data_IF_174352583767
#
_entry.id   IF_174352583767
#
_cell.length_a   1.000
_cell.length_b   1.000
_cell.length_c   1.000
_cell.angle_alpha   90.00
_cell.angle_beta   90.00
_cell.angle_gamma   90.00
#
_symmetry.space_group_name_H-M   'P 1'
#
loop_
_entity.id
_entity.type
_entity.pdbx_description
1 polymer ?
#
# COMPACT_ATOMS: atom_id res chain seq x y z
N UNK A 1 -10.18 30.20 16.81
CA UNK A 1 -11.22 30.50 17.21
C UNK A 1 -11.05 30.21 18.89
N UNK A 2 -10.34 29.63 19.45
CA UNK A 2 -9.64 29.28 20.71
C UNK A 2 -9.07 30.97 21.35
N UNK A 3 -7.70 30.83 20.44
CA UNK A 3 -7.34 32.59 21.08
C UNK A 3 -8.21 33.69 20.69
N UNK A 4 -9.22 33.64 20.26
CA UNK A 4 -10.17 34.80 19.61
C UNK A 4 -10.86 34.70 20.37
N UNK A 5 -11.69 33.98 21.37
CA UNK A 5 -12.61 33.50 22.38
C UNK A 5 -12.17 34.25 23.78
N UNK A 6 -10.87 33.95 23.92
CA UNK A 6 -9.48 34.45 25.22
C UNK A 6 -9.81 36.05 25.26
N UNK A 7 -9.62 36.50 23.64
CA UNK A 7 -9.10 37.86 23.66
C UNK A 7 -10.35 39.08 23.32
N UNK A 8 -11.74 38.39 23.10
CA UNK A 8 -13.11 38.66 22.99
C UNK A 8 -14.24 39.21 24.33
N UNK A 9 -13.73 37.72 24.92
CA UNK A 9 -15.02 37.69 26.23
C UNK A 9 -14.10 37.96 27.44
N UNK A 10 -14.96 38.39 28.28
CA UNK A 10 -15.04 38.88 29.82
C UNK A 10 -14.31 37.81 30.68
N UNK A 11 -13.06 38.68 31.04
CA UNK A 11 -12.27 37.40 31.69
C UNK A 11 -12.92 36.20 32.94
N UNK A 12 -14.38 36.56 33.32
CA UNK A 12 -14.84 34.96 34.33
C UNK A 12 -15.26 34.49 32.93
N UNK A 13 -16.09 34.34 31.58
CA UNK A 13 -16.42 33.76 31.08
C UNK A 13 -15.69 32.95 29.87
N UNK A 14 -14.38 33.71 29.58
CA UNK A 14 -13.61 33.37 28.92
C UNK A 14 -13.10 31.84 29.16
N UNK A 15 -12.78 31.69 30.64
CA UNK A 15 -12.48 30.36 30.92
C UNK A 15 -13.37 29.21 30.94
N UNK A 16 -15.04 29.25 30.90
CA UNK A 16 -15.75 28.31 30.50
C UNK A 16 -15.98 28.03 29.08
N UNK A 17 -16.05 29.54 27.95
CA UNK A 17 -16.06 29.18 26.81
C UNK A 17 -14.42 28.31 26.10
N UNK A 18 -14.00 28.76 26.57
CA UNK A 18 -12.19 27.42 26.50
C UNK A 18 -12.36 26.46 26.50
N UNK A 19 -12.99 26.02 27.75
CA UNK A 19 -13.01 24.45 28.38
C UNK A 19 -14.25 23.77 27.27
N UNK A 20 -15.46 24.87 26.90
CA UNK A 20 -16.19 24.27 25.81
C UNK A 20 -15.73 23.95 24.77
N UNK A 21 -15.33 24.69 24.09
CA UNK A 21 -14.63 24.60 22.92
C UNK A 21 -13.47 23.62 22.46
N UNK A 22 -12.76 23.73 23.92
CA UNK A 22 -11.69 22.40 23.88
C UNK A 22 -12.53 21.20 23.73
N UNK A 23 -13.26 20.96 24.77
CA UNK A 23 -13.58 19.51 24.56
C UNK A 23 -14.94 19.63 23.57
N UNK A 24 -15.33 20.40 22.52
CA UNK A 24 -15.75 20.19 21.47
C UNK A 24 -14.51 19.68 20.20
N UNK A 25 -13.53 20.55 20.64
CA UNK A 25 -12.29 20.45 19.75
C UNK A 25 -12.10 18.89 19.92
N UNK A 26 -11.92 18.53 21.13
CA UNK A 26 -11.08 17.01 21.31
C UNK A 26 -12.15 15.96 20.76
N UNK A 27 -13.50 16.22 21.24
CA UNK A 27 -14.66 15.39 20.87
C UNK A 27 -14.87 15.09 19.42
N UNK A 28 -14.69 15.96 18.54
CA UNK A 28 -14.51 16.12 17.11
C UNK A 28 -13.22 15.63 17.22
N UNK A 29 -12.57 15.79 17.45
CA UNK A 29 -11.09 15.05 17.07
C UNK A 29 -10.92 13.57 16.79
N UNK A 30 -11.72 13.08 17.95
CA UNK A 30 -11.84 11.80 19.37
C UNK A 30 -13.07 10.84 17.98
N UNK A 31 -13.98 12.23 17.72
CA UNK A 31 -14.84 11.22 16.77
C UNK A 31 -14.53 10.74 14.95
N UNK A 32 -13.65 11.75 15.26
CA UNK A 32 -12.75 11.56 13.65
C UNK A 32 -11.78 10.39 13.49
N UNK A 33 -10.85 9.97 15.00
CA UNK A 33 -10.01 9.10 14.36
C UNK A 33 -11.03 7.66 14.65
N UNK A 34 -11.62 7.73 15.90
CA UNK A 34 -13.11 6.54 16.15
C UNK A 34 -13.55 6.00 14.82
N UNK A 35 -13.70 7.27 13.70
CA UNK A 35 -14.91 7.16 12.52
C UNK A 35 -13.47 6.21 11.75
N UNK A 36 -12.30 6.90 11.74
CA UNK A 36 -11.39 5.88 10.90
C UNK A 36 -11.01 5.06 11.11
N UNK A 37 -10.75 4.61 12.12
CA UNK A 37 -10.54 3.44 13.19
C UNK A 37 -11.40 2.18 12.34
N UNK A 38 -12.56 2.59 13.37
CA UNK A 38 -13.76 1.85 12.51
C UNK A 38 -13.90 1.83 11.08
N UNK A 39 -13.62 2.69 10.42
CA UNK A 39 -13.99 2.32 8.78
C UNK A 39 -12.77 1.80 8.35
N UNK A 40 -11.39 0.95 9.02
CA UNK A 40 -10.10 0.33 8.14
C UNK A 40 -10.16 -1.45 9.10
N UNK A 41 -11.10 -1.29 10.03
CA UNK A 41 -11.17 -2.50 11.00
C UNK A 41 -12.04 -3.32 11.22
N UNK A 42 -13.63 -2.44 10.41
CA UNK A 42 -15.01 -2.79 10.26
C UNK A 42 -14.91 -4.21 9.54
N UNK A 43 -14.35 -4.03 8.02
CA UNK A 43 -14.13 -5.21 7.48
C UNK A 43 -13.57 -6.31 7.54
N UNK A 44 -12.25 -6.35 8.02
CA UNK A 44 -11.64 -7.60 8.80
C UNK A 44 -12.45 -8.09 10.01
N UNK A 45 -13.12 -7.17 10.83
CA UNK A 45 -14.24 -7.77 11.79
C UNK A 45 -15.23 -8.70 11.76
N UNK A 46 -16.29 -7.73 10.60
CA UNK A 46 -16.88 -8.30 9.84
C UNK A 46 -16.94 -10.03 9.17
N UNK A 47 -15.39 -10.30 8.32
CA UNK A 47 -14.80 -11.48 7.89
C UNK A 47 -14.22 -12.48 9.05
N UNK A 48 -13.75 -11.96 9.96
CA UNK A 48 -13.75 -12.53 11.19
C UNK A 48 -14.63 -13.56 11.36
N UNK A 49 -15.70 -12.69 12.12
CA UNK A 49 -16.57 -13.37 12.25
C UNK A 49 -17.92 -14.61 11.65
N UNK A 50 -18.12 -13.82 10.12
CA UNK A 50 -18.41 -14.70 9.53
C UNK A 50 -17.59 -16.04 9.48
N UNK A 51 -16.09 -15.87 9.09
CA UNK A 51 -15.19 -16.62 9.17
C UNK A 51 -15.66 -17.94 10.20
N UNK A 52 -15.49 -17.44 11.62
CA UNK A 52 -15.70 -18.05 12.84
C UNK A 52 -17.09 -18.67 12.87
N UNK A 53 -18.25 -18.53 12.55
CA UNK A 53 -19.54 -18.76 12.62
C UNK A 53 -19.52 -19.71 11.27
N UNK A 54 -18.84 -19.45 10.15
CA UNK A 54 -19.22 -20.61 9.25
C UNK A 54 -18.53 -21.95 9.58
N UNK A 55 -17.35 -21.93 9.89
CA UNK A 55 -16.08 -22.73 10.88
C UNK A 55 -16.99 -23.59 11.57
N UNK A 56 -17.57 -22.63 12.94
CA UNK A 56 -18.39 -23.94 13.66
C UNK A 56 -19.09 -24.95 13.19
N UNK A 57 -20.19 -24.44 11.90
CA UNK A 57 -20.96 -25.01 11.50
C UNK A 57 -20.43 -25.78 10.85
N UNK A 58 -19.59 -25.64 9.69
CA UNK A 58 -18.54 -26.45 9.23
C UNK A 58 -18.06 -27.95 10.01
N UNK A 59 -17.15 -27.47 10.84
CA UNK A 59 -17.08 -28.21 12.01
C UNK A 59 -17.83 -28.90 12.74
N UNK A 60 -19.13 -29.02 12.81
CA UNK A 60 -19.93 -29.74 13.84
C UNK A 60 -20.96 -30.53 12.63
N UNK A 61 -21.39 -30.27 11.20
CA UNK A 61 -21.88 -30.95 10.24
C UNK A 61 -20.64 -31.81 10.30
N UNK A 62 -19.35 -31.90 9.84
CA UNK A 62 -18.34 -32.57 9.48
C UNK A 62 -18.14 -33.79 10.17
N UNK A 63 -18.73 -33.55 11.66
CA UNK A 63 -18.55 -34.30 12.92
C UNK A 63 -19.63 -35.09 12.80
N UNK A 64 -20.53 -34.83 13.18
CA UNK A 64 -22.01 -35.16 12.84
C UNK A 64 -22.09 -36.40 12.02
N UNK A 65 -21.56 -36.22 10.40
CA UNK A 65 -22.27 -36.76 9.44
C UNK A 65 -20.53 -37.62 8.67
N UNK A 66 -19.60 -37.31 9.14
CA UNK A 66 -18.62 -38.12 8.19
C UNK A 66 -17.51 -38.62 9.50
N UNK A 67 -17.24 -37.77 10.27
CA UNK A 67 -16.53 -38.67 11.09
C UNK A 67 -16.60 -39.28 12.12
N UNK A 68 -17.61 -39.00 12.73
CA UNK A 68 -18.33 -39.96 14.17
C UNK A 68 -19.66 -40.15 13.95
N UNK A 69 -20.52 -40.78 12.82
CA UNK A 69 -22.01 -40.58 12.36
C UNK A 69 -22.51 -41.82 13.48
N UNK A 70 -21.77 -42.37 14.15
CA UNK A 70 -22.10 -43.31 15.19
C UNK A 70 -21.79 -42.77 16.99
N UNK A 71 -21.60 -41.55 16.92
CA UNK A 71 -21.50 -41.38 18.15
C UNK A 71 -19.75 -40.76 18.47
N UNK A 72 -19.48 -39.93 19.28
CA UNK A 72 -18.19 -39.28 19.10
C UNK A 72 -17.63 -37.93 18.98
N UNK A 73 -16.88 -36.92 19.93
CA UNK A 73 -16.59 -35.86 19.59
C UNK A 73 -15.26 -35.20 19.15
N UNK A 74 -14.73 -33.89 18.25
CA UNK A 74 -13.44 -33.67 18.25
C UNK A 74 -13.43 -32.83 19.49
N UNK A 75 -12.07 -32.43 20.38
CA UNK A 75 -11.97 -31.91 21.02
C UNK A 75 -12.47 -30.42 21.46
N UNK A 76 -12.52 -30.36 22.03
CA UNK A 76 -12.58 -28.75 22.24
C UNK A 76 -12.26 -27.63 21.95
N UNK A 77 -10.79 -27.83 22.21
CA UNK A 77 -9.62 -27.39 21.34
C UNK A 77 -9.85 -27.57 20.31
N UNK A 78 -10.19 -27.61 19.07
CA UNK A 78 -9.86 -27.76 17.66
C UNK A 78 -10.99 -26.19 17.44
N UNK A 79 -12.39 -26.30 18.36
CA UNK A 79 -12.72 -24.77 18.23
C UNK A 79 -12.52 -23.85 18.58
N UNK A 80 -11.58 -23.91 19.95
CA UNK A 80 -11.19 -22.87 20.23
C UNK A 80 -9.33 -22.24 20.35
N UNK A 81 -8.58 -23.30 19.55
CA UNK A 81 -7.98 -22.63 19.38
C UNK A 81 -7.51 -23.04 17.68
N UNK A 82 -7.87 -24.14 17.08
CA UNK A 82 -7.17 -24.61 15.60
C UNK A 82 -8.17 -23.93 14.57
N UNK A 83 -9.24 -23.56 14.88
CA UNK A 83 -10.10 -23.20 13.89
C UNK A 83 -10.11 -21.54 13.96
N UNK A 84 -9.72 -20.60 15.00
CA UNK A 84 -9.09 -19.21 15.01
C UNK A 84 -8.28 -19.64 14.62
N UNK A 85 -7.18 -20.36 15.28
CA UNK A 85 -5.39 -20.32 14.06
C UNK A 85 -5.70 -20.21 12.38
N UNK A 86 -6.93 -20.89 12.10
CA UNK A 86 -6.74 -21.33 10.51
C UNK A 86 -7.05 -19.91 10.25
N UNK A 87 -8.50 -19.30 11.07
CA UNK A 87 -9.02 -17.97 10.70
C UNK A 87 -7.68 -17.00 10.12
N UNK A 88 -6.89 -16.59 11.07
CA UNK A 88 -6.03 -16.13 11.79
C UNK A 88 -4.54 -16.05 10.35
N UNK A 89 -4.73 -17.08 9.95
CA UNK A 89 -3.34 -17.25 8.64
C UNK A 89 -4.08 -17.18 7.92
N UNK A 90 -5.46 -17.20 7.53
CA UNK A 90 -5.87 -16.62 6.16
C UNK A 90 -6.18 -15.35 5.77
N UNK A 91 -6.93 -14.50 7.21
CA UNK A 91 -6.84 -13.18 7.26
C UNK A 91 -5.44 -12.48 7.18
N UNK A 92 -4.38 -13.16 7.50
CA UNK A 92 -3.31 -12.68 7.94
C UNK A 92 -2.91 -12.87 6.00
N UNK A 93 -3.06 -14.12 5.60
CA UNK A 93 -2.41 -13.96 3.90
C UNK A 93 -3.33 -13.15 2.72
N UNK A 94 -4.19 -13.03 3.56
CA UNK A 94 -5.33 -11.91 2.60
C UNK A 94 -4.60 -10.89 2.94
N UNK A 95 -4.90 -10.62 3.48
CA UNK A 95 -4.27 -9.23 4.45
C UNK A 95 -2.50 -8.85 3.64
N UNK A 96 -1.81 -9.72 3.61
CA UNK A 96 -0.29 -9.81 2.74
C UNK A 96 -0.40 -9.44 1.26
N UNK A 97 -1.28 -10.03 1.33
CA UNK A 97 -1.71 -10.13 -0.58
C UNK A 97 -2.59 -8.57 -1.01
N UNK A 98 -2.65 -8.02 -0.02
CA UNK A 98 -4.05 -6.57 0.01
C UNK A 98 -5.22 -7.11 -0.17
N UNK A 99 -5.86 -8.14 -0.22
CA UNK A 99 -7.74 -8.32 -0.63
C UNK A 99 -7.86 -7.20 0.16
N UNK A 100 -7.72 -6.66 1.30
CA UNK A 100 -8.02 -5.30 1.94
C UNK A 100 -7.80 -3.62 1.31
N UNK A 101 -6.64 -3.85 0.00
CA UNK A 101 -6.26 -2.39 -0.19
C UNK A 101 -7.29 -2.24 -0.97
N UNK A 102 -7.77 -0.70 -1.41
CA UNK A 102 -8.36 -0.18 -2.09
C UNK A 102 -7.96 0.22 -3.78
N UNK A 103 -8.37 0.25 -4.77
CA UNK A 103 -9.55 -0.67 -5.12
C UNK A 103 -9.77 -2.10 -4.78
N UNK A 104 -10.59 -2.61 -4.31
CA UNK A 104 -10.43 -4.61 -4.13
C UNK A 104 -10.11 -5.17 -5.33
N UNK A 105 -9.17 -5.88 -5.13
CA UNK A 105 -8.92 -7.00 -6.24
C UNK A 105 -9.53 -8.09 -6.31
N UNK A 106 -10.14 -8.93 -6.80
CA UNK A 106 -10.43 -10.60 -6.31
C UNK A 106 -9.53 -11.53 -6.36
N UNK A 107 -8.71 -11.03 -7.08
CA UNK A 107 -7.41 -12.22 -7.07
C UNK A 107 -6.52 -11.79 -6.11
N UNK A 108 -6.60 -10.83 -5.57
CA UNK A 108 -5.69 -10.54 -4.48
C UNK A 108 -6.37 -11.29 -3.33
N UNK A 109 -7.47 -11.41 -2.79
CA UNK A 109 -7.57 -12.25 -2.16
C UNK A 109 -8.03 -13.64 -2.20
N UNK A 110 -8.03 -14.37 -3.59
CA UNK A 110 -7.58 -15.29 -4.25
C UNK A 110 -6.33 -16.08 -3.73
N UNK A 111 -5.39 -15.13 -4.01
CA UNK A 111 -4.04 -15.73 -4.06
C UNK A 111 -3.75 -15.31 -2.36
N UNK A 112 -4.46 -14.60 -1.38
CA UNK A 112 -4.13 -14.49 0.31
C UNK A 112 -5.17 -15.79 0.73
N UNK A 113 -6.42 -16.52 0.43
CA UNK A 113 -6.53 -17.95 0.44
C UNK A 113 -5.88 -18.76 0.20
N UNK A 114 -5.23 -18.66 -1.05
CA UNK A 114 -4.40 -19.77 -1.42
C UNK A 114 -3.18 -19.98 -0.69
N UNK A 115 -2.76 -19.09 -0.55
CA UNK A 115 -1.00 -19.13 -0.13
C UNK A 115 -1.52 -19.28 1.64
N UNK A 116 -2.86 -18.72 2.35
CA UNK A 116 -2.45 -18.97 3.62
C UNK A 116 -3.13 -20.55 3.71
N UNK A 117 -3.76 -21.32 2.66
CA UNK A 117 -4.71 -22.57 2.54
C UNK A 117 -2.83 -23.39 2.51
N UNK A 118 -1.97 -23.24 1.87
CA UNK A 118 -0.83 -24.08 2.14
C UNK A 118 0.28 -23.81 3.08
N UNK A 119 0.11 -22.78 3.40
CA UNK A 119 1.18 -22.48 5.03
C UNK A 119 -0.04 -23.37 6.27
N UNK A 120 -1.13 -23.31 5.95
CA UNK A 120 -1.79 -23.95 6.84
C UNK A 120 -1.50 -25.56 6.75
N UNK A 121 -1.20 -26.18 5.45
CA UNK A 121 -1.22 -27.54 4.99
C UNK A 121 0.44 -27.77 5.47
N UNK A 122 0.85 -26.92 5.36
CA UNK A 122 2.49 -27.10 5.82
C UNK A 122 2.81 -27.19 7.35
N UNK A 123 2.29 -26.17 7.89
CA UNK A 123 2.13 -26.47 9.25
C UNK A 123 1.96 -27.62 9.67
N UNK A 124 0.45 -28.13 9.48
CA UNK A 124 -0.04 -29.39 9.43
C UNK A 124 0.53 -30.36 9.25
N UNK A 125 1.18 -30.62 8.12
CA UNK A 125 2.18 -31.44 8.33
C UNK A 125 3.62 -32.00 9.37
N UNK A 126 3.56 -30.61 9.90
CA UNK A 126 4.87 -30.66 10.52
C UNK A 126 4.92 -30.94 11.99
N UNK A 127 2.94 -30.86 12.38
CA UNK A 127 2.28 -30.79 13.48
C UNK A 127 2.42 -32.36 14.07
N UNK A 128 2.61 -32.60 15.59
CA UNK A 128 2.28 -33.99 15.83
C UNK A 128 0.87 -34.83 15.42
N UNK A 129 0.22 -36.54 15.28
CA UNK A 129 -0.27 -36.57 14.84
C UNK A 129 -1.61 -36.67 16.28
N UNK A 130 -1.29 -36.37 17.58
CA UNK A 130 -2.25 -36.02 18.56
C UNK A 130 -3.48 -34.52 18.12
N UNK A 131 -2.47 -33.49 17.64
CA UNK A 131 -3.19 -32.31 17.05
C UNK A 131 -3.56 -32.31 15.48
N UNK A 132 -3.58 -33.75 14.92
CA UNK A 132 -4.14 -33.56 13.30
C UNK A 132 -5.16 -34.18 13.21
N UNK A 133 -5.74 -33.17 13.22
CA UNK A 133 -7.52 -33.35 12.95
C UNK A 133 -7.91 -33.37 11.64
N UNK A 134 -9.00 -33.31 11.13
CA UNK A 134 -8.73 -33.14 9.70
C UNK A 134 -8.26 -31.97 8.58
N UNK A 135 -7.76 -33.12 7.00
CA UNK A 135 -7.45 -32.07 6.26
C UNK A 135 -8.29 -31.58 5.21
N UNK A 136 -9.16 -32.43 5.82
CA UNK A 136 -10.89 -31.53 4.66
C UNK A 136 -11.63 -30.59 5.55
N UNK A 137 -11.17 -29.98 6.87
CA UNK A 137 -11.51 -28.61 7.34
C UNK A 137 -11.01 -28.24 6.96
N UNK A 138 -9.64 -28.03 6.19
CA UNK A 138 -8.63 -27.03 6.07
C UNK A 138 -9.03 -26.52 4.48
N UNK A 139 -8.55 -27.56 3.81
CA UNK A 139 -9.82 -27.22 2.34
C UNK A 139 -11.08 -27.11 2.15
N UNK A 140 -12.28 -27.53 2.78
CA UNK A 140 -13.76 -26.81 2.79
C UNK A 140 -13.96 -25.40 3.25
N UNK A 141 -12.96 -25.41 4.42
CA UNK A 141 -12.61 -23.66 5.12
C UNK A 141 -12.08 -23.28 4.16
N UNK A 142 -11.07 -23.24 3.57
CA UNK A 142 -10.45 -22.43 2.43
C UNK A 142 -11.54 -21.89 1.46
N UNK A 143 -12.54 -23.00 0.93
CA UNK A 143 -13.35 -23.01 0.04
C UNK A 143 -14.74 -22.05 0.44
N UNK A 144 -15.20 -22.20 1.78
CA UNK A 144 -15.87 -21.16 2.55
C UNK A 144 -15.64 -19.85 3.00
N UNK A 145 -14.35 -20.03 2.86
CA UNK A 145 -13.55 -18.53 3.20
C UNK A 145 -13.84 -17.70 1.87
N UNK A 146 -12.93 -18.35 0.40
CA UNK A 146 -13.48 -17.65 -0.37
C UNK A 146 -14.92 -17.31 -0.95
N UNK A 147 -15.80 -18.54 -0.94
CA UNK A 147 -17.03 -18.06 -0.87
C UNK A 147 -17.97 -16.94 -0.57
N UNK A 148 -17.87 -16.91 1.52
CA UNK A 148 -18.30 -15.48 2.33
C UNK A 148 -17.63 -14.75 2.18
N UNK A 149 -16.07 -14.77 1.80
CA UNK A 149 -15.57 -13.33 1.30
C UNK A 149 -16.40 -12.75 -0.24
N UNK A 150 -16.97 -13.35 -0.82
CA UNK A 150 -17.24 -12.81 -2.22
C UNK A 150 -18.59 -12.16 -1.37
N UNK A 151 -19.48 -13.07 -1.19
CA UNK A 151 -21.19 -12.82 -0.30
C UNK A 151 -20.84 -11.59 0.46
N UNK A 152 -20.12 -11.62 1.46
CA UNK A 152 -20.14 -10.62 2.52
C UNK A 152 -19.80 -8.78 1.64
N UNK A 153 -18.78 -9.09 0.53
CA UNK A 153 -18.93 -8.27 -0.15
C UNK A 153 -19.69 -7.46 -1.32
N UNK A 154 -20.61 -8.88 -1.48
CA UNK A 154 -21.76 -8.22 -2.63
C UNK A 154 -23.15 -8.00 -1.68
N UNK A 155 -23.20 -8.35 -0.31
CA UNK A 155 -23.97 -7.85 0.80
C UNK A 155 -23.87 -6.13 0.98
N UNK A 156 -22.74 -5.78 1.53
CA UNK A 156 -22.26 -4.42 1.83
C UNK A 156 -22.14 -3.81 0.21
N UNK A 157 -22.26 -4.30 -1.03
CA UNK A 157 -22.59 -3.34 -1.78
C UNK A 157 -23.83 -3.32 -2.32
N UNK A 158 -24.93 -4.24 -2.11
CA UNK A 158 -26.21 -3.95 -2.27
C UNK A 158 -26.87 -2.49 -1.01
N UNK A 159 -26.51 -3.14 -0.07
CA UNK A 159 -26.46 -2.67 1.15
C UNK A 159 -26.19 -1.11 0.76
N UNK A 160 -25.43 -0.47 -0.08
CA UNK A 160 -24.74 0.70 -0.42
C UNK A 160 -23.82 1.54 0.92
N UNK A 161 -23.31 0.05 1.38
CA UNK A 161 -22.30 0.71 2.80
C UNK A 161 -21.07 0.77 2.04
N UNK A 162 -21.15 2.42 1.73
CA UNK A 162 -19.66 2.72 0.78
C UNK A 162 -18.74 3.05 1.90
N UNK A 163 -19.12 3.54 3.08
CA UNK A 163 -17.86 3.68 3.78
C UNK A 163 -17.12 2.45 4.47
N UNK A 164 -17.65 1.38 4.08
CA UNK A 164 -16.99 0.23 4.49
C UNK A 164 -16.13 -0.58 3.27
N UNK A 165 -16.82 -0.48 2.44
CA UNK A 165 -15.97 -0.93 0.82
C UNK A 165 -15.09 0.20 0.19
N UNK A 166 -15.33 1.46 0.71
CA UNK A 166 -14.64 2.24 0.23
C UNK A 166 -15.28 2.85 -1.02
N UNK A 167 -14.86 4.36 -1.71
CA UNK A 167 -15.88 5.08 -2.98
C UNK A 167 -14.90 3.64 -4.12
N UNK A 168 -15.79 3.31 -4.62
CA UNK A 168 -15.56 2.06 -5.38
C UNK A 168 -16.39 3.48 -7.01
N UNK A 169 -15.94 4.60 -6.88
CA UNK A 169 -16.87 5.06 -8.33
C UNK A 169 -15.90 4.65 -9.00
N UNK A 170 -16.71 4.02 -10.35
CA UNK A 170 -15.87 3.30 -11.61
C UNK A 170 -15.51 4.55 -12.20
N UNK A 171 -15.68 5.53 -12.19
CA UNK A 171 -15.32 6.69 -12.87
C UNK A 171 -13.91 7.23 -12.38
N UNK A 172 -13.21 7.12 -12.95
CA UNK A 172 -11.52 7.88 -13.17
C UNK A 172 -11.83 9.27 -13.17
N UNK A 173 -11.51 9.77 -12.02
CA UNK A 173 -11.11 11.12 -11.64
C UNK A 173 -10.25 11.76 -12.12
N UNK A 174 -10.18 11.94 -13.18
CA UNK A 174 -8.48 12.29 -14.27
C UNK A 174 -8.03 13.79 -13.74
N UNK A 175 -6.99 14.14 -12.81
CA UNK A 175 -6.45 15.47 -13.57
C UNK A 175 -4.93 15.50 -14.49
N UNK A 176 -5.05 15.76 -15.28
CA UNK A 176 -3.60 15.95 -16.50
C UNK A 176 -3.18 17.41 -16.18
N UNK A 177 -1.25 17.35 -15.85
CA UNK A 177 -0.75 18.47 -15.73
C UNK A 177 0.51 18.41 -16.88
N UNK A 178 0.16 19.33 -17.47
CA UNK A 178 1.14 20.09 -18.74
C UNK A 178 0.43 21.49 -19.35
N UNK A 179 1.14 21.37 -20.44
CA UNK A 179 0.57 22.44 -21.47
C UNK A 179 -0.38 21.95 -22.14
N UNK A 180 -1.13 23.57 -22.19
CA UNK A 180 -2.39 23.17 -22.98
C UNK A 180 -2.73 21.91 -24.25
N UNK A 181 -1.42 21.91 -25.08
CA UNK A 181 -1.48 21.05 -25.96
C UNK A 181 -1.33 19.90 -25.96
N UNK A 182 -0.73 19.27 -24.49
CA UNK A 182 -0.58 18.30 -24.32
C UNK A 182 -1.67 17.72 -23.15
N UNK A 183 -2.35 18.69 -22.56
CA UNK A 183 -3.58 18.49 -22.04
C UNK A 183 -4.87 17.84 -23.59
N UNK A 184 -4.99 18.80 -24.29
CA UNK A 184 -6.24 17.98 -25.20
C UNK A 184 -5.67 16.87 -25.99
N UNK A 185 -4.02 16.21 -26.29
CA UNK A 185 -4.03 15.58 -26.53
C UNK A 185 -4.23 14.09 -26.04
N UNK A 186 -3.63 14.25 -24.97
CA UNK A 186 -3.97 13.38 -23.58
C UNK A 186 -5.68 13.05 -23.51
N UNK A 187 -6.31 13.96 -23.34
CA UNK A 187 -7.73 14.05 -23.32
C UNK A 187 -8.09 13.35 -24.36
N UNK A 188 -7.46 13.35 -25.84
CA UNK A 188 -8.37 13.24 -26.91
C UNK A 188 -7.99 11.59 -26.95
N UNK A 189 -6.56 11.33 -26.54
CA UNK A 189 -6.44 10.00 -26.55
C UNK A 189 -7.29 8.91 -25.45
N UNK A 190 -7.71 9.78 -24.12
CA UNK A 190 -8.12 9.16 -23.33
C UNK A 190 -9.76 9.00 -23.73
N UNK A 191 -10.01 9.73 -24.92
CA UNK A 191 -11.65 9.47 -25.37
C UNK A 191 -11.67 8.37 -26.25
N UNK A 192 -10.24 7.87 -27.03
CA UNK A 192 -10.63 6.73 -27.35
C UNK A 192 -10.67 5.46 -26.73
N UNK A 193 -10.70 5.52 -25.60
CA UNK A 193 -10.55 4.39 -24.37
C UNK A 193 -11.77 4.37 -24.05
N UNK A 194 -12.95 2.62 -23.85
CA UNK A 194 -13.98 2.20 -23.48
C UNK A 194 -14.06 2.40 -21.86
N UNK A 195 -12.88 3.06 -21.02
CA UNK A 195 -12.83 3.46 -19.48
C UNK A 195 -13.69 4.57 -19.03
N UNK A 196 -14.04 3.92 -18.22
CA UNK A 196 -15.29 5.30 -17.66
C UNK A 196 -14.43 5.83 -17.18
N UNK A 197 -14.17 7.20 -17.38
CA UNK A 197 -13.49 8.42 -16.87
C UNK A 197 -14.14 9.99 -16.77
N UNK A 198 -14.03 10.71 -15.73
CA UNK A 198 -14.34 11.65 -16.46
C UNK A 198 -13.00 12.66 -15.90
N UNK A 199 -12.56 13.47 -17.02
CA UNK A 199 -11.67 14.59 -17.11
C UNK A 199 -11.81 15.85 -15.92
N UNK A 200 -11.08 15.93 -14.65
CA UNK A 200 -11.49 17.42 -14.19
C UNK A 200 -10.99 18.62 -14.53
N UNK A 201 -9.84 18.33 -14.74
CA UNK A 201 -9.26 19.48 -16.10
C UNK A 201 -8.07 19.75 -15.83
N UNK A 202 -7.03 20.73 -16.43
CA UNK A 202 -6.07 20.68 -16.70
C UNK A 202 -5.54 21.57 -15.10
N UNK A 203 -4.22 21.21 -15.07
CA UNK A 203 -3.21 21.67 -14.26
C UNK A 203 -1.84 22.61 -15.01
N UNK A 204 -1.80 24.07 -14.71
CA UNK A 204 -0.87 24.58 -15.89
C UNK A 204 0.58 24.37 -14.73
N UNK A 205 1.95 24.37 -15.73
CA UNK A 205 2.98 24.73 -14.78
C UNK A 205 3.57 25.88 -14.37
N UNK A 206 2.84 27.01 -15.16
CA UNK A 206 2.92 28.81 -14.80
C UNK A 206 1.55 28.94 -14.49
N UNK A 207 1.99 30.04 -13.51
CA UNK A 207 0.99 30.93 -12.16
C UNK A 207 1.08 32.40 -13.25
N UNK A 208 1.87 32.30 -14.58
CA UNK A 208 2.20 33.17 -15.37
C UNK A 208 1.44 33.51 -16.73
N UNK A 209 0.43 32.68 -16.75
CA UNK A 209 -0.61 32.47 -18.22
C UNK A 209 -1.66 33.47 -17.86
N UNK A 210 -1.31 34.85 -17.78
CA UNK A 210 -2.26 35.73 -17.50
C UNK A 210 -3.97 35.95 -18.21
N UNK A 211 -3.90 34.83 -19.45
CA UNK A 211 -4.59 35.09 -20.69
C UNK A 211 -5.26 33.88 -20.94
N UNK A 212 -5.57 32.49 -20.24
CA UNK A 212 -5.65 31.24 -20.22
C UNK A 212 -6.66 30.99 -18.92
N UNK A 213 -6.65 31.47 -17.92
CA UNK A 213 -7.20 31.24 -16.74
C UNK A 213 -8.75 31.22 -16.73
N UNK A 214 -9.51 30.93 -17.88
CA UNK A 214 -10.81 30.34 -18.02
C UNK A 214 -10.69 28.85 -17.88
N UNK A 215 -10.26 28.04 -17.77
CA UNK A 215 -10.20 26.45 -17.64
C UNK A 215 -9.17 25.45 -17.08
N UNK A 216 -7.97 26.67 -16.75
CA UNK A 216 -7.17 25.79 -15.33
C UNK A 216 -7.53 25.52 -14.82
N UNK A 217 -7.42 24.84 -13.67
CA UNK A 217 -7.66 24.38 -12.51
C UNK A 217 -6.96 24.98 -11.39
N UNK A 218 -5.96 25.09 -11.70
CA UNK A 218 -4.56 26.24 -10.70
C UNK A 218 -3.19 25.18 -11.39
N UNK A 219 -1.96 26.41 -10.32
CA UNK A 219 -1.01 25.80 -10.81
C UNK A 219 -0.55 24.83 -10.22
N UNK A 220 0.82 23.85 -10.59
CA UNK A 220 1.20 22.53 -10.12
C UNK A 220 1.65 22.35 -8.48
N UNK A 221 1.73 24.16 -7.93
CA UNK A 221 2.05 23.77 -6.42
C UNK A 221 0.42 23.29 -5.48
N UNK A 222 -0.54 23.97 -6.30
CA UNK A 222 -1.49 23.58 -5.45
C UNK A 222 -2.71 22.35 -5.81
N UNK A 223 -1.62 21.86 -7.17
CA UNK A 223 -2.15 20.39 -7.23
C UNK A 223 -2.73 19.24 -5.91
N UNK A 224 -1.87 19.37 -4.95
CA UNK A 224 -2.23 18.40 -3.57
C UNK A 224 -3.84 19.14 -3.13
N UNK A 225 -4.50 20.09 -3.32
CA UNK A 225 -5.28 21.04 -2.49
C UNK A 225 -6.14 20.75 -3.47
N UNK A 226 -5.90 20.41 -5.09
CA UNK A 226 -6.93 20.70 -6.01
C UNK A 226 -7.53 19.24 -5.82
N UNK A 227 -6.28 17.68 -5.70
CA UNK A 227 -6.71 16.51 -5.73
C UNK A 227 -7.92 16.44 -4.52
N UNK A 228 -7.75 17.28 -3.42
CA UNK A 228 -8.05 16.78 -1.88
C UNK A 228 -9.93 17.37 -2.52
N UNK A 229 -9.94 18.53 -2.63
CA UNK A 229 -11.30 19.37 -3.40
C UNK A 229 -11.80 18.85 -4.31
N UNK A 230 -11.44 18.11 -5.75
CA UNK A 230 -12.28 17.27 -6.25
C UNK A 230 -12.39 16.08 -6.12
N UNK A 231 -12.06 15.37 -5.22
CA UNK A 231 -11.24 13.92 -5.05
C UNK A 231 -10.91 13.19 -6.22
N UNK A 232 -10.27 13.38 -6.89
CA UNK A 232 -9.11 13.13 -8.00
C UNK A 232 -8.17 11.66 -7.38
N UNK A 233 -8.53 10.95 -8.23
CA UNK A 233 -7.79 9.33 -8.19
C UNK A 233 -7.05 8.86 -8.72
N UNK A 234 -6.81 9.83 -10.50
CA UNK A 234 -5.65 9.33 -10.67
C UNK A 234 -5.03 11.04 -11.44
N UNK A 235 -3.76 11.08 -11.44
CA UNK A 235 -2.98 12.79 -11.83
C UNK A 235 -2.39 12.20 -13.16
N UNK A 236 -2.35 12.43 -14.16
CA UNK A 236 -1.10 12.19 -15.15
C UNK A 236 -0.48 12.94 -15.67
N UNK A 237 0.89 12.50 -15.93
CA UNK A 237 1.76 14.03 -15.93
C UNK A 237 2.51 14.00 -17.20
N UNK A 238 2.28 15.13 -17.68
CA UNK A 238 2.82 15.29 -19.63
C UNK A 238 4.61 15.46 -19.17
N UNK A 239 5.30 14.36 -19.52
CA UNK A 239 6.63 13.95 -19.15
C UNK A 239 7.34 15.64 -20.36
N UNK A 240 6.95 15.25 -21.61
CA UNK A 240 6.87 16.47 -22.39
C UNK A 240 7.48 17.75 -21.72
N UNK A 241 6.39 17.97 -20.64
CA UNK A 241 6.84 19.69 -19.80
C UNK A 241 7.00 19.42 -18.72
N UNK A 242 7.04 18.64 -17.58
CA UNK A 242 7.68 17.97 -16.63
C UNK A 242 8.56 17.23 -15.94
N UNK A 243 9.64 17.87 -15.46
CA UNK A 243 10.81 16.93 -15.51
C UNK A 243 10.43 15.96 -14.61
N UNK A 244 11.27 14.82 -14.51
CA UNK A 244 11.47 13.91 -13.99
C UNK A 244 11.29 13.89 -12.19
N UNK A 245 11.64 14.88 -12.00
CA UNK A 245 11.92 15.18 -10.66
C UNK A 245 11.02 16.29 -9.96
N UNK A 246 10.41 17.19 -10.85
CA UNK A 246 9.37 17.09 -9.98
C UNK A 246 7.89 16.33 -10.46
N UNK A 247 7.83 15.28 -11.17
CA UNK A 247 6.54 14.16 -11.13
C UNK A 247 7.17 13.67 -9.95
N UNK A 248 8.25 13.39 -9.55
CA UNK A 248 8.41 12.91 -7.94
C UNK A 248 8.74 13.42 -6.71
N UNK A 249 8.67 14.50 -6.82
CA UNK A 249 8.16 15.40 -5.77
C UNK A 249 6.75 16.01 -5.73
N UNK A 250 5.80 16.22 -6.63
CA UNK A 250 4.88 15.89 -6.90
C UNK A 250 4.05 14.94 -6.50
N UNK A 251 4.57 13.83 -6.75
CA UNK A 251 4.34 12.19 -5.98
C UNK A 251 4.24 12.02 -4.56
N UNK A 252 5.06 12.66 -4.17
CA UNK A 252 5.56 13.39 -2.44
C UNK A 252 4.58 13.73 -1.88
N UNK A 253 4.65 14.88 -2.46
CA UNK A 253 3.84 15.73 -1.99
C UNK A 253 2.13 14.99 -1.67
N UNK A 254 1.82 14.48 -2.99
CA UNK A 254 0.06 13.75 -2.93
C UNK A 254 0.44 12.33 -1.98
N UNK A 255 -0.38 12.56 -1.11
CA UNK A 255 -0.69 11.46 -0.07
C UNK A 255 -0.72 10.35 -1.06
N UNK A 256 0.33 9.27 -0.28
CA UNK A 256 0.62 8.16 -0.97
C UNK A 256 -0.50 7.14 -0.19
N UNK A 257 -0.99 6.46 -1.48
CA UNK A 257 -2.02 5.35 -2.06
C UNK A 257 -3.54 5.97 -1.63
N UNK A 258 -3.91 7.52 -2.04
CA UNK A 258 -4.98 7.56 -2.05
C UNK A 258 -5.28 7.71 -3.97
N UNK A 259 -3.88 8.28 -4.67
CA UNK A 259 -4.22 8.72 -6.10
C UNK A 259 -3.30 7.99 -7.13
N UNK A 260 -3.74 7.81 -7.83
CA UNK A 260 -2.68 6.93 -9.48
C UNK A 260 -1.61 7.76 -9.89
N UNK A 261 -0.75 7.26 -9.57
CA UNK A 261 0.28 8.59 -10.98
C UNK A 261 0.70 7.29 -12.15
N UNK A 262 0.64 8.16 -13.38
CA UNK A 262 0.76 7.82 -14.32
C UNK A 262 1.43 9.14 -15.32
N UNK A 263 2.46 8.59 -16.65
CA UNK A 263 3.25 9.16 -16.61
C UNK A 263 2.95 9.18 -18.69
N UNK A 264 2.45 10.37 -18.92
CA UNK A 264 2.32 10.76 -21.02
C UNK A 264 3.72 10.50 -21.29
N UNK A 265 3.94 10.16 -21.81
CA UNK A 265 5.41 10.26 -23.21
C UNK A 265 5.20 11.22 -24.07
N UNK A 266 5.97 12.23 -23.91
CA UNK A 266 5.64 13.07 -25.45
C UNK A 266 5.51 11.82 -26.83
N UNK A 267 4.68 12.66 -27.84
CA UNK A 267 4.40 11.74 -28.83
C UNK A 267 5.40 10.78 -30.05
N UNK A 268 6.92 11.90 -29.91
CA UNK A 268 7.75 11.10 -30.37
C UNK A 268 7.93 9.46 -30.14
N UNK A 269 7.57 9.03 -28.59
CA UNK A 269 8.19 7.64 -27.74
C UNK A 269 7.03 6.66 -28.09
N UNK A 270 5.90 6.52 -28.45
CA UNK A 270 4.79 5.64 -28.80
C UNK A 270 6.09 4.56 -29.75
N UNK A 271 6.19 3.53 -28.64
CA UNK A 271 6.97 1.89 -29.04
C UNK A 271 6.04 1.49 -30.01
N UNK A 272 6.40 1.60 -31.46
CA UNK A 272 5.54 0.36 -32.22
C UNK A 272 6.14 -0.77 -31.95
N UNK A 273 5.33 -1.45 -31.29
CA UNK A 273 6.07 -3.03 -30.79
C UNK A 273 4.93 -3.99 -31.20
N UNK A 274 5.48 -5.06 -31.89
CA UNK A 274 5.22 -6.01 -32.62
C UNK A 274 3.86 -6.98 -31.32
N UNK A 275 3.77 -7.04 -29.71
CA UNK A 275 2.96 -8.14 -29.28
C UNK A 275 1.98 -7.18 -28.59
N UNK A 276 1.37 -6.21 -28.46
CA UNK A 276 -0.13 -5.93 -28.31
C UNK A 276 -0.38 -4.63 -29.23
N UNK A 277 -0.57 -5.31 -31.10
CA UNK A 277 -1.31 -5.03 -31.57
C UNK A 277 -2.90 -4.80 -31.97
N UNK A 278 -3.47 -4.60 -31.19
CA UNK A 278 -4.76 -4.95 -30.88
C UNK A 278 -5.34 -3.26 -29.57
N UNK A 279 -5.02 -2.29 -29.64
CA UNK A 279 -6.10 -1.14 -29.44
C UNK A 279 -5.09 -0.09 -30.39
N UNK A 280 -5.72 0.59 -31.59
CA UNK A 280 -5.11 1.39 -32.28
C UNK A 280 -5.89 3.14 -31.28
N UNK A 281 -5.36 3.44 -30.98
CA UNK A 281 -5.66 4.53 -30.08
C UNK A 281 -5.42 4.67 -28.53
N UNK A 282 -4.53 3.35 -27.96
CA UNK A 282 -4.59 3.49 -26.73
C UNK A 282 -3.41 4.17 -25.57
N UNK A 283 -3.99 5.32 -25.01
CA UNK A 283 -2.60 6.12 -24.56
C UNK A 283 -1.88 5.07 -23.88
N UNK A 284 -0.46 5.44 -24.11
CA UNK A 284 0.39 4.26 -23.98
C UNK A 284 0.83 5.26 -22.38
N UNK A 285 0.38 5.19 -21.58
CA UNK A 285 0.80 5.34 -20.02
C UNK A 285 2.25 4.98 -19.21
N UNK A 286 3.14 4.99 -19.20
CA UNK A 286 3.92 4.66 -17.77
C UNK A 286 3.30 4.35 -17.07
N UNK A 287 2.55 3.24 -16.19
CA UNK A 287 2.15 2.91 -14.82
C UNK A 287 3.77 3.22 -14.03
N UNK A 288 3.15 3.98 -13.07
CA UNK A 288 4.25 4.50 -12.23
C UNK A 288 4.45 3.43 -10.87
N UNK A 289 5.21 2.52 -10.82
CA UNK A 289 5.13 1.65 -9.76
C UNK A 289 6.39 2.30 -8.38
N UNK A 290 5.80 3.22 -7.96
CA UNK A 290 6.05 3.90 -6.47
C UNK A 290 6.45 2.93 -5.19
N UNK A 291 7.31 3.37 -4.78
CA UNK A 291 7.76 2.70 -3.36
C UNK A 291 6.41 3.27 -2.72
N UNK A 292 6.14 4.55 -2.47
CA UNK A 292 4.90 4.66 -1.86
C UNK A 292 3.18 4.30 -2.16
N UNK A 293 3.30 3.14 -2.81
CA UNK A 293 2.29 2.61 -3.03
C UNK A 293 2.45 1.69 -1.43
N UNK A 294 0.56 1.53 -1.46
CA UNK A 294 0.37 0.86 0.16
C UNK A 294 1.28 -0.73 -0.13
N UNK A 295 0.87 -1.06 -1.19
CA UNK A 295 1.40 -2.63 -1.63
C UNK A 295 2.93 -2.98 -1.62
N UNK A 296 3.09 -1.48 -2.17
CA UNK A 296 4.72 -1.46 -1.77
C UNK A 296 5.32 -1.49 -0.89
N UNK A 297 4.87 -0.54 0.03
CA UNK A 297 5.29 -0.23 1.52
C UNK A 297 5.23 -1.81 2.73
N UNK A 298 4.08 -2.44 1.93
CA UNK A 298 3.80 -3.41 3.02
C UNK A 298 5.06 -4.63 2.35
N UNK A 299 4.97 -4.52 1.30
CA UNK A 299 6.01 -5.42 0.66
C UNK A 299 7.73 -5.35 1.27
N UNK A 300 7.69 -4.01 1.24
CA UNK A 300 9.01 -3.81 1.62
C UNK A 300 9.37 -4.22 3.40
N UNK A 301 7.96 -3.56 3.95
CA UNK A 301 8.25 -4.39 5.53
C UNK A 301 8.14 -5.82 5.59
N UNK A 302 7.54 -6.21 5.11
CA UNK A 302 7.31 -8.03 4.94
C UNK A 302 8.92 -8.38 4.55
N UNK A 303 9.81 -8.12 3.43
CA UNK A 303 11.13 -7.82 2.81
C UNK A 303 12.23 -7.89 3.83
N UNK A 304 12.17 -6.68 4.90
CA UNK A 304 12.47 -6.67 6.27
C UNK A 304 12.48 -7.51 7.21
N UNK A 305 11.41 -7.83 7.58
CA UNK A 305 10.73 -8.18 8.72
C UNK A 305 11.58 -10.53 8.67
N UNK A 306 10.91 -10.71 7.11
CA UNK A 306 11.48 -12.28 6.77
C UNK A 306 13.16 -11.97 6.36
N UNK A 307 13.66 -10.84 5.66
CA UNK A 307 14.70 -11.04 5.97
C UNK A 307 15.61 -10.81 6.97
N UNK A 308 15.20 -9.80 8.44
CA UNK A 308 15.52 -9.93 9.82
C UNK A 308 15.46 -11.59 10.45
N UNK A 309 14.54 -12.23 9.92
CA UNK A 309 14.31 -13.77 10.76
C UNK A 309 15.43 -14.54 10.01
N UNK A 310 15.72 -14.75 8.61
CA UNK A 310 16.89 -15.44 7.81
C UNK A 310 18.29 -15.05 8.19
N UNK A 311 18.62 -13.75 8.58
CA UNK A 311 19.37 -13.06 8.96
C UNK A 311 19.87 -13.71 10.65
N UNK A 312 19.13 -13.55 11.51
CA UNK A 312 18.92 -14.40 12.79
C UNK A 312 19.31 -15.92 12.70
N UNK A 313 18.67 -16.34 12.17
CA UNK A 313 18.99 -18.10 11.68
C UNK A 313 20.44 -18.00 10.98
N UNK A 314 20.74 -17.27 9.98
CA UNK A 314 22.08 -17.58 9.12
C UNK A 314 23.03 -16.97 10.15
N UNK A 315 22.88 -16.25 11.41
CA UNK A 315 23.92 -15.58 12.20
C UNK A 315 25.02 -16.01 12.33
N UNK A 316 24.78 -17.67 12.37
CA UNK A 316 26.28 -18.51 13.47
C UNK A 316 27.19 -18.38 11.74
N UNK A 317 26.54 -18.19 10.34
CA UNK A 317 27.74 -18.57 9.26
C UNK A 317 28.37 -16.54 8.90
N UNK A 318 26.59 -15.63 9.19
CA UNK A 318 26.60 -14.62 8.54
C UNK A 318 28.15 -13.80 9.16
N UNK A 319 28.26 -13.52 10.82
CA UNK A 319 29.40 -13.55 11.79
C UNK A 319 31.01 -13.61 10.92
N UNK A 320 31.17 -14.35 9.88
CA UNK A 320 32.44 -14.19 9.33
C UNK A 320 32.55 -13.76 8.01
N UNK A 321 31.09 -13.42 7.11
CA UNK A 321 31.36 -12.59 6.24
C UNK A 321 30.95 -11.53 6.32
N UNK A 322 30.50 -10.70 7.71
CA UNK A 322 30.06 -9.10 7.59
C UNK A 322 31.38 -8.41 8.47
N UNK A 323 31.98 -7.13 7.61
CA UNK A 323 32.79 -6.67 8.28
C UNK A 323 32.22 -6.11 9.96
N UNK A 324 31.79 -5.95 10.49
CA UNK A 324 31.30 -5.62 11.77
C UNK A 324 30.17 -6.33 12.17
N UNK A 325 30.05 -7.45 12.72
CA UNK A 325 29.12 -8.18 13.17
C UNK A 325 28.11 -7.89 14.69
N UNK A 326 28.82 -7.03 15.64
CA UNK A 326 28.38 -6.49 16.73
C UNK A 326 27.00 -5.26 15.88
N UNK A 327 27.40 -4.42 15.13
CA UNK A 327 26.35 -3.14 14.01
C UNK A 327 25.48 -4.20 13.81
N UNK A 328 26.06 -5.55 12.83
CA UNK A 328 25.03 -6.03 12.30
C UNK A 328 23.77 -6.65 13.23
N UNK A 329 24.15 -7.49 14.28
CA UNK A 329 22.86 -7.79 15.11
C UNK A 329 21.57 -6.28 15.75
N UNK A 330 22.99 -5.12 16.09
CA UNK A 330 22.25 -3.67 16.05
C UNK A 330 21.10 -3.60 15.04
N UNK A 331 21.53 -3.45 13.92
CA UNK A 331 20.77 -3.47 13.19
C UNK A 331 19.74 -4.47 12.65
N UNK A 332 19.64 -5.33 12.75
CA UNK A 332 18.62 -6.55 12.93
C UNK A 332 17.66 -6.11 13.24
N UNK A 333 17.83 -5.93 14.85
CA UNK A 333 17.31 -5.48 15.88
C UNK A 333 16.19 -4.51 16.03
N UNK A 334 17.01 -2.97 14.79
CA UNK A 334 16.44 -1.86 14.75
C UNK A 334 15.29 -1.71 13.51
N UNK A 335 15.83 -3.05 12.38
CA UNK A 335 14.53 -3.16 11.12
C UNK A 335 13.37 -4.07 12.19
N UNK A 336 14.11 -4.84 12.81
CA UNK A 336 12.38 -6.01 13.64
C UNK A 336 11.57 -4.33 15.00
N UNK A 337 12.50 -3.20 15.37
CA UNK A 337 11.78 -2.36 15.88
C UNK A 337 11.17 -1.42 14.72
N UNK A 338 11.54 -1.42 13.47
CA UNK A 338 10.87 -0.49 12.70
C UNK A 338 11.60 0.94 12.44
N UNK A 339 12.53 0.98 13.02
CA UNK A 339 13.63 1.91 12.97
C UNK A 339 14.17 2.04 11.66
N UNK A 340 14.63 0.95 11.02
CA UNK A 340 15.40 0.80 9.68
C UNK A 340 14.97 0.36 9.09
N UNK A 341 15.28 0.05 7.75
CA UNK A 341 15.14 -1.05 6.63
C UNK A 341 16.31 -1.71 5.81
N UNK A 342 16.41 -2.72 5.28
CA UNK A 342 17.64 -3.17 5.22
C UNK A 342 17.93 -2.50 3.87
N UNK A 343 17.25 -1.46 2.91
CA UNK A 343 18.06 -1.14 1.80
C UNK A 343 17.01 0.22 1.92
N UNK A 344 17.46 1.86 2.46
CA UNK A 344 17.08 3.10 1.95
C UNK A 344 17.44 3.81 1.24
N UNK A 345 16.83 5.09 1.43
CA UNK A 345 17.60 5.95 0.22
C UNK A 345 19.27 6.21 0.35
N UNK A 346 20.21 6.54 -0.31
CA UNK A 346 21.59 7.33 -0.32
C UNK A 346 21.23 8.43 0.67
N UNK A 347 22.10 8.78 1.34
CA UNK A 347 22.07 9.44 2.28
C UNK A 347 22.98 10.78 2.07
N UNK A 348 22.05 11.50 0.98
CA UNK A 348 23.11 12.90 0.36
C UNK A 348 22.88 14.08 1.56
N UNK A 349 24.05 14.58 1.63
CA UNK A 349 24.04 15.25 2.85
C UNK A 349 23.08 16.67 2.87
N UNK A 350 22.81 17.28 3.97
CA UNK A 350 22.21 18.58 4.03
C UNK A 350 21.96 19.75 2.78
N UNK A 351 22.65 19.35 2.32
CA UNK A 351 23.04 20.89 0.78
C UNK A 351 22.00 20.22 -0.25
N UNK A 352 21.18 19.42 -0.42
CA UNK A 352 20.64 18.67 -1.42
C UNK A 352 19.41 17.98 -1.37
N UNK A 353 18.67 18.65 -0.08
CA UNK A 353 17.32 17.68 -0.52
C UNK A 353 16.15 18.00 -0.53
N UNK A 354 16.46 16.95 -1.87
CA UNK A 354 15.11 16.78 -2.41
C UNK A 354 13.93 15.99 -1.86
N UNK A 355 13.38 16.56 -2.14
CA UNK A 355 11.88 16.11 -1.35
C UNK A 355 11.35 14.21 -2.14
N UNK A 356 12.44 13.64 -1.61
CA UNK A 356 11.92 11.75 -1.51
C UNK A 356 10.91 12.24 -0.82
N UNK A 357 10.00 10.58 -1.28
CA UNK A 357 9.12 10.45 -0.02
C UNK A 357 9.83 10.11 1.32
N UNK A 358 9.10 9.81 2.09
CA UNK A 358 9.44 9.16 3.82
C UNK A 358 9.29 8.40 3.78
N UNK A 359 10.65 7.44 4.24
CA UNK A 359 11.52 6.49 3.96
C UNK A 359 12.37 6.04 5.18
N UNK A 360 12.24 5.41 5.88
CA UNK A 360 12.77 4.37 6.89
C UNK A 360 14.16 4.75 6.77
N UNK A 361 15.43 4.94 7.39
CA UNK A 361 16.82 4.92 7.18
C UNK A 361 17.28 3.02 6.57
N UNK A 362 18.27 3.36 5.89
CA UNK A 362 18.56 2.27 5.18
C UNK A 362 19.90 1.52 6.35
N UNK A 363 20.30 0.38 6.41
CA UNK A 363 21.35 -0.27 6.30
C UNK A 363 21.92 -0.16 5.10
N UNK A 364 21.95 -0.51 4.27
CA UNK A 364 22.24 -0.60 2.74
C UNK A 364 21.43 0.75 1.81
N UNK A 365 21.58 0.67 0.93
CA UNK A 365 21.51 1.68 -0.21
C UNK A 365 21.75 1.15 -1.79
N UNK A 366 20.98 1.40 -2.55
CA UNK A 366 20.99 1.40 -3.49
C UNK A 366 22.47 1.60 -4.45
N UNK A 367 23.44 2.55 -3.46
CA UNK A 367 24.69 2.17 -4.17
C UNK A 367 25.74 1.08 -4.12
N UNK A 368 25.23 1.04 -2.96
CA UNK A 368 26.09 -1.02 -2.64
C UNK A 368 25.89 -1.65 -4.01
N UNK A 369 25.17 -1.48 -5.17
CA UNK A 369 24.75 -2.32 -6.24
C UNK A 369 26.20 -1.92 -7.24
N UNK A 370 26.66 -1.00 -7.16
CA UNK A 370 27.24 -0.57 -8.18
C UNK A 370 29.11 -0.62 -7.68
N UNK A 371 29.97 -0.72 -8.11
CA UNK A 371 31.36 -1.21 -7.81
C UNK A 371 31.82 0.54 -7.36
N UNK A 372 33.19 0.97 -6.26
CA UNK A 372 33.67 2.27 -6.15
C UNK A 372 34.15 3.15 -6.97
N UNK A 373 34.24 2.57 -8.06
CA UNK A 373 35.27 3.35 -8.96
C UNK A 373 34.41 4.08 -10.22
N UNK A 374 32.93 3.64 -9.80
CA UNK A 374 32.06 4.25 -11.07
C UNK A 374 31.14 5.89 -10.74
N UNK A 375 31.64 6.15 -9.83
CA UNK A 375 30.30 6.42 -8.82
C UNK A 375 31.06 8.42 -9.02
N UNK A 376 30.88 9.33 -10.31
CA UNK A 376 31.34 10.41 -10.35
C UNK A 376 29.53 11.05 -9.18
N UNK A 377 29.95 12.18 -8.25
CA UNK A 377 28.74 12.73 -7.53
C UNK A 377 27.35 13.14 -7.95
N UNK A 378 27.61 13.21 -9.31
CA UNK A 378 26.10 13.44 -10.31
C UNK A 378 25.22 12.50 -10.31
N UNK A 379 25.37 11.13 -10.38
CA UNK A 379 24.71 10.32 -10.57
C UNK A 379 23.67 9.62 -9.17
N UNK A 380 23.70 9.99 -8.08
CA UNK A 380 23.21 9.62 -6.79
C UNK A 380 21.96 9.85 -6.61
N UNK A 381 21.22 10.87 -6.75
CA UNK A 381 20.32 11.54 -6.73
C UNK A 381 19.35 11.07 -7.99
N UNK A 382 20.17 11.12 -9.28
CA UNK A 382 19.20 9.89 -10.01
C UNK A 382 18.83 8.44 -9.65
N UNK A 383 19.79 8.03 -9.06
CA UNK A 383 20.04 7.03 -8.27
C UNK A 383 18.42 6.37 -7.58
N UNK A 384 18.34 6.89 -6.52
CA UNK A 384 17.48 7.44 -5.51
C UNK A 384 16.02 8.15 -6.29
N UNK A 385 15.61 8.52 -7.42
CA UNK A 385 15.07 8.85 -8.09
C UNK A 385 14.61 7.74 -8.68
N UNK A 386 15.14 6.75 -9.51
CA UNK A 386 14.97 5.76 -9.56
C UNK A 386 14.01 4.60 -8.91
N UNK A 387 14.92 4.32 -7.64
CA UNK A 387 14.62 3.58 -6.82
C UNK A 387 13.18 3.95 -6.17
N UNK A 388 12.65 5.25 -5.66
CA UNK A 388 11.53 6.28 -5.79
C UNK A 388 10.32 5.23 -6.60
N UNK A 389 10.82 5.67 -8.05
CA UNK A 389 9.50 5.98 -9.16
C UNK A 389 9.40 4.18 -9.56
N UNK A 390 10.38 3.45 -8.99
CA UNK A 390 10.46 2.02 -10.14
C UNK A 390 10.88 0.88 -8.72
N UNK A 391 10.13 1.12 -7.86
CA UNK A 391 10.00 -0.09 -6.61
C UNK A 391 10.08 -1.50 -6.94
N UNK A 392 11.02 -2.27 -6.78
CA UNK A 392 10.57 -4.25 -6.60
C UNK A 392 11.53 -4.63 -5.40
N UNK A 393 10.78 -5.89 -4.78
CA UNK A 393 11.52 -6.24 -3.83
C UNK A 393 12.89 -7.24 -4.59
N UNK A 394 12.38 -7.16 -5.87
CA UNK A 394 13.76 -8.31 -6.66
C UNK A 394 14.88 -6.92 -6.18
N UNK A 395 14.51 -6.05 -6.48
CA UNK A 395 15.84 -4.93 -6.33
C UNK A 395 16.50 -4.98 -5.66
N UNK A 396 15.80 -4.84 -3.91
CA UNK A 396 16.19 -4.71 -2.73
C UNK A 396 16.92 -6.10 -2.65
N UNK A 397 16.22 -7.11 -3.14
CA UNK A 397 17.09 -9.19 -2.64
C UNK A 397 18.46 -8.77 -3.40
N UNK A 398 18.44 -8.12 -4.36
CA UNK A 398 20.14 -8.23 -5.24
C UNK A 398 20.95 -7.04 -4.64
N UNK A 399 20.32 -6.03 -4.09
CA UNK A 399 21.03 -5.10 -3.16
C UNK A 399 21.92 -5.65 -1.73
N UNK A 400 21.20 -6.61 -1.17
CA UNK A 400 21.30 -7.02 0.02
C UNK A 400 22.13 -8.11 -0.38
N UNK A 401 21.89 -8.96 -1.37
CA UNK A 401 22.92 -10.07 -1.93
C UNK A 401 24.61 -9.70 -2.01
N UNK A 402 24.37 -8.48 -2.86
CA UNK A 402 25.61 -7.68 -2.97
C UNK A 402 26.30 -6.99 -2.13
N UNK A 403 25.83 -6.53 -1.13
CA UNK A 403 25.73 -5.61 -0.17
C UNK A 403 26.28 -6.61 1.19
N UNK A 404 25.92 -7.76 1.17
CA UNK A 404 25.98 -8.53 2.25
C UNK A 404 27.16 -8.46 3.24
N UNK A 405 28.26 -8.40 2.79
CA UNK A 405 29.37 -7.64 3.61
C UNK A 405 29.57 -6.85 4.43
N UNK A 406 28.73 -5.89 3.99
CA UNK A 406 27.88 -4.04 4.61
C UNK A 406 27.05 -4.60 5.23
N UNK A 407 26.19 -5.36 5.76
CA UNK A 407 25.32 -5.16 6.73
C UNK A 407 25.41 -4.76 8.23
N UNK A 408 26.55 -4.91 8.66
CA UNK A 408 26.94 -4.04 9.48
C UNK A 408 27.69 -2.55 9.57
N UNK A 409 27.03 -1.81 8.69
CA UNK A 409 27.25 -0.65 8.50
C UNK A 409 27.21 0.31 9.76
#
# INVERSE_FOLDING_TARGET
MIIFAQKHFTKQNAKVYSVLLRSAIYLRALLAVSSRVLSTVILPVIDSLTLLGGMIVIVRAWEQRIKFPDGGTYPEALLAFVVPMYIFIWLLSIFISGGYDKPMKFSKILQGIIIGTLVILVGYALVPDAWRFSRALIIIGAAYTALSMIMVRMLLRVLKLKFIIGETDRTRKILIVGSREEFDRVASLLSQTEVNYSIIGNISLDSSDGQEANQSLGALDQLKDIVHVYKANEVIFCSKDISSNQIIDQMAKLDAGIVNHKIAPPESLHIIGSSYASSSGSLYVIDVNSITKPGNLRSKRIFDLLGSVMAIALSPVLIFVVYNPIKFFANIVGVIAGNLTWVGYINIGFKNKQNLPSLRSGVLNPADRFELNEMVNENLENINLLYAKDYSIINDSRIVLRGMRNLGR
#
